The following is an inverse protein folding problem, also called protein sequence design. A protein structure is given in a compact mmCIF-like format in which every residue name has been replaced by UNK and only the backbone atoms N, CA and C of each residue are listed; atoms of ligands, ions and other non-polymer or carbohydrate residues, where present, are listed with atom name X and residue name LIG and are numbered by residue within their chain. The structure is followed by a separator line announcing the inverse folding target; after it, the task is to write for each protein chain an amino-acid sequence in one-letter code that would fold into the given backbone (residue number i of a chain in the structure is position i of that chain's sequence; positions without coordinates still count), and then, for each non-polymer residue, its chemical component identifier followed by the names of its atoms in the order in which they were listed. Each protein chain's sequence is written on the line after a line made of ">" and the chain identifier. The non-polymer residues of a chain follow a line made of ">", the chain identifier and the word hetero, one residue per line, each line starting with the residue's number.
data_IF_891999042495
#
_entry.id   IF_891999042495
#
_cell.length_a   1.000
_cell.length_b   1.000
_cell.length_c   1.000
_cell.angle_alpha   90.00
_cell.angle_beta   90.00
_cell.angle_gamma   90.00
#
_symmetry.space_group_name_H-M   'P 1'
#
loop_
_entity.id
_entity.type
_entity.pdbx_description
1 polymer ?
#
# COMPACT_ATOMS: atom_id res chain seq x y z
N UNK A 1 5.31 18.18 -0.37
CA UNK A 1 5.47 16.64 -0.45
C UNK A 1 4.75 16.07 0.15
N UNK A 2 4.03 15.40 0.29
CA UNK A 2 3.22 14.80 1.11
C UNK A 2 4.22 13.05 1.62
N UNK A 3 4.34 12.31 2.20
CA UNK A 3 4.90 11.12 2.61
C UNK A 3 3.86 10.16 1.79
N UNK A 4 4.60 8.95 0.76
CA UNK A 4 4.17 7.87 0.49
C UNK A 4 3.06 7.37 1.21
N UNK A 5 1.96 7.01 0.83
CA UNK A 5 1.05 6.34 1.55
C UNK A 5 0.27 7.11 2.44
N UNK A 6 0.50 8.17 2.51
CA UNK A 6 -0.42 9.16 3.70
C UNK A 6 -1.92 9.35 2.88
N UNK A 7 -2.17 9.02 1.89
CA UNK A 7 -3.67 9.03 1.43
C UNK A 7 -4.45 7.96 2.31
N UNK A 8 -3.86 6.20 2.23
CA UNK A 8 -4.52 5.58 2.55
C UNK A 8 -4.01 5.09 4.12
N UNK A 9 -3.13 6.12 4.91
CA UNK A 9 -2.92 5.81 6.52
C UNK A 9 -4.08 5.87 7.31
N UNK A 10 -4.75 6.69 6.98
CA UNK A 10 -6.15 7.42 7.76
C UNK A 10 -6.96 5.81 8.14
N UNK A 11 -6.71 5.02 7.31
CA UNK A 11 -7.31 3.39 7.56
C UNK A 11 -6.49 2.37 7.90
N UNK A 12 -4.93 2.57 8.07
CA UNK A 12 -3.85 1.97 8.81
C UNK A 12 -4.09 2.10 9.89
N UNK A 13 -3.40 0.98 10.45
CA UNK A 13 -3.51 0.44 12.06
C UNK A 13 -3.04 1.92 13.19
N UNK A 14 -3.78 2.92 13.64
CA UNK A 14 -3.54 4.14 14.37
C UNK A 14 -1.92 4.56 13.99
N UNK A 15 -1.41 3.99 13.19
CA UNK A 15 0.34 4.39 13.11
C UNK A 15 1.08 3.70 14.14
N UNK A 16 0.90 2.46 15.02
CA UNK A 16 1.78 1.84 16.02
C UNK A 16 2.52 0.77 15.60
N UNK A 17 3.89 1.11 15.37
CA UNK A 17 4.86 0.13 14.93
C UNK A 17 5.30 -1.21 15.93
N UNK A 18 4.44 -0.65 17.30
CA UNK A 18 4.73 -1.72 18.06
C UNK A 18 3.62 -2.93 18.32
N UNK A 19 2.70 -2.23 17.44
CA UNK A 19 1.47 -3.17 17.29
C UNK A 19 1.29 -4.43 17.52
N UNK A 20 0.82 -5.38 18.89
CA UNK A 20 0.71 -6.70 18.39
C UNK A 20 -0.85 -6.98 18.84
N UNK A 21 -1.35 -8.21 17.79
CA UNK A 21 -2.26 -8.70 18.01
C UNK A 21 -2.48 -9.72 18.70
N UNK A 22 -3.34 -10.07 19.39
CA UNK A 22 -3.50 -11.39 20.08
C UNK A 22 -3.83 -12.44 19.39
N UNK A 23 -3.96 -12.69 17.92
CA UNK A 23 -3.67 -13.76 17.15
C UNK A 23 -5.10 -15.06 17.40
N UNK A 24 -5.76 -14.48 18.71
CA UNK A 24 -7.26 -15.32 18.94
C UNK A 24 -8.35 -15.46 18.13
N UNK A 25 -8.38 -16.45 17.63
CA UNK A 25 -9.46 -16.89 16.49
C UNK A 25 -9.20 -16.45 15.12
N UNK A 26 -7.72 -15.99 15.06
CA UNK A 26 -7.22 -15.32 13.46
C UNK A 26 -6.65 -16.45 12.92
N UNK A 27 -7.04 -16.77 11.91
CA UNK A 27 -6.54 -17.39 10.82
C UNK A 27 -4.90 -17.04 10.21
N UNK A 28 -4.87 -15.84 10.14
CA UNK A 28 -3.66 -15.46 10.04
C UNK A 28 -2.66 -15.33 10.99
N UNK A 29 -3.23 -15.76 12.54
CA UNK A 29 -2.32 -15.99 13.82
C UNK A 29 -1.86 -14.24 14.46
N UNK A 30 -0.76 -14.24 15.38
CA UNK A 30 -0.43 -12.93 15.74
C UNK A 30 -0.35 -11.37 14.24
N UNK A 31 -0.21 -10.97 14.60
CA UNK A 31 -0.37 -9.61 13.61
C UNK A 31 0.44 -8.39 14.25
N UNK A 32 1.27 -8.16 13.54
CA UNK A 32 2.64 -7.18 13.98
C UNK A 32 3.10 -5.95 13.08
N UNK A 33 2.74 -4.84 13.92
CA UNK A 33 3.37 -3.53 13.65
C UNK A 33 2.39 -2.64 12.97
N UNK A 34 2.27 -1.27 12.52
CA UNK A 34 1.80 -0.72 11.57
C UNK A 34 0.61 -1.26 10.33
N UNK A 35 1.57 -2.21 9.67
CA UNK A 35 0.93 -2.98 8.62
C UNK A 35 0.17 -4.03 8.76
N UNK A 36 0.25 -4.62 10.35
CA UNK A 36 -0.66 -5.84 10.56
C UNK A 36 -0.20 -7.31 9.55
N UNK A 37 1.60 -7.24 9.76
CA UNK A 37 2.08 -8.58 8.97
C UNK A 37 1.45 -9.28 9.68
N UNK A 38 1.20 -10.38 9.43
CA UNK A 38 0.59 -11.95 9.95
C UNK A 38 1.10 -12.76 9.88
N UNK A 39 1.83 -13.43 10.59
CA UNK A 39 2.74 -14.62 11.27
C UNK A 39 2.33 -15.53 10.43
N UNK A 40 1.04 -16.58 10.94
CA UNK A 40 1.24 -17.59 9.71
C UNK A 40 1.01 -17.98 8.08
N UNK A 41 0.66 -16.32 7.48
CA UNK A 41 0.64 -16.11 5.86
C UNK A 41 2.57 -15.76 5.84
N UNK A 42 3.82 -15.86 6.63
CA UNK A 42 4.77 -15.76 6.52
C UNK A 42 5.41 -14.59 6.27
N UNK A 43 4.49 -13.24 6.56
CA UNK A 43 5.03 -11.78 5.95
C UNK A 43 5.81 -11.19 7.24
N UNK A 44 5.87 -12.01 8.65
CA UNK A 44 6.93 -11.41 9.31
C UNK A 44 8.09 -11.92 8.98
N UNK A 45 8.22 -13.28 8.65
CA UNK A 45 9.29 -14.04 7.80
C UNK A 45 10.17 -13.32 6.69
N UNK A 46 9.44 -13.13 5.54
CA UNK A 46 9.73 -11.99 4.72
C UNK A 46 9.90 -10.62 5.14
N UNK A 47 10.13 -10.11 6.22
CA UNK A 47 9.88 -8.97 6.62
C UNK A 47 11.42 -8.70 7.15
N UNK A 48 11.48 -9.94 8.03
CA UNK A 48 12.52 -9.68 8.50
C UNK A 48 14.09 -10.12 7.74
N UNK A 49 13.51 -11.48 6.70
CA UNK A 49 14.49 -11.77 5.94
C UNK A 49 14.61 -10.59 4.65
N UNK A 50 13.93 -9.63 4.41
CA UNK A 50 14.56 -8.12 3.67
C UNK A 50 15.22 -7.84 4.95
N UNK A 51 15.03 -7.16 5.71
CA UNK A 51 15.57 -6.35 6.69
C UNK A 51 17.01 -6.39 7.31
N UNK A 52 17.26 -8.09 7.53
CA UNK A 52 18.77 -8.55 7.16
C UNK A 52 19.83 -8.20 5.99
N UNK A 53 18.97 -8.03 5.18
CA UNK A 53 19.49 -7.88 3.36
C UNK A 53 20.21 -6.28 3.39
N UNK A 54 19.00 -5.60 4.02
CA UNK A 54 19.44 -3.86 4.07
C UNK A 54 20.80 -3.11 4.31
N UNK A 55 21.27 -3.79 5.00
CA UNK A 55 22.74 -3.19 6.02
C UNK A 55 22.21 -1.81 7.05
N UNK A 56 22.93 -1.71 7.33
CA UNK A 56 22.77 -0.33 8.84
C UNK A 56 21.73 -0.92 9.80
N UNK A 57 20.81 0.12 10.52
CA UNK A 57 20.21 0.30 11.40
C UNK A 57 18.94 -0.77 11.01
N UNK A 58 18.51 -1.14 9.95
CA UNK A 58 17.31 -2.35 9.64
C UNK A 58 17.87 -3.60 9.49
N UNK A 59 19.11 -3.57 9.73
CA UNK A 59 19.85 -4.94 9.92
C UNK A 59 20.03 -5.59 11.39
N UNK A 60 20.48 -4.17 12.11
CA UNK A 60 20.42 -4.39 13.23
C UNK A 60 19.17 -4.35 13.85
N UNK A 61 17.95 -4.26 13.72
CA UNK A 61 16.81 -4.50 13.79
C UNK A 61 16.13 -6.05 13.85
N UNK A 62 16.49 -6.07 12.30
CA UNK A 62 16.12 -7.59 12.20
C UNK A 62 16.79 -8.81 12.82
N UNK A 63 18.28 -8.55 13.04
CA UNK A 63 18.59 -9.32 14.04
C UNK A 63 18.67 -9.40 15.33
N UNK A 64 18.22 -8.41 15.88
CA UNK A 64 17.63 -8.30 17.36
C UNK A 64 15.88 -8.81 17.56
N UNK A 65 15.40 -8.90 16.90
CA UNK A 65 14.27 -9.94 16.42
C UNK A 65 14.37 -11.25 16.18
N UNK A 66 15.50 -11.29 15.49
CA UNK A 66 15.83 -12.70 15.03
C UNK A 66 16.66 -13.99 16.25
N UNK A 67 17.12 -12.88 16.86
CA UNK A 67 18.21 -13.48 17.92
C UNK A 67 17.24 -13.56 18.95
N UNK A 68 16.04 -13.07 19.35
CA UNK A 68 15.37 -12.74 20.48
C UNK A 68 14.17 -13.94 20.85
N UNK A 69 14.52 -15.02 19.45
CA UNK A 69 13.11 -16.32 19.54
C UNK A 69 12.64 -16.56 17.99
N UNK A 70 11.58 -17.59 18.37
CA UNK A 70 10.55 -18.32 17.55
C UNK A 70 10.31 -17.05 17.38
N UNK A 71 9.43 -16.96 15.97
CA UNK A 71 8.24 -15.76 15.79
C UNK A 71 7.06 -16.44 16.26
N UNK A 72 6.23 -15.19 17.15
CA UNK A 72 5.62 -15.53 18.27
C UNK A 72 5.71 -15.84 19.35
N UNK A 73 6.99 -16.09 19.85
CA UNK A 73 7.39 -16.55 21.47
C UNK A 73 7.31 -15.30 22.07
N UNK A 74 6.94 -15.85 23.46
CA UNK A 74 7.31 -14.50 24.18
C UNK A 74 8.41 -13.30 24.15
N UNK A 75 9.59 -13.71 24.17
CA UNK A 75 10.65 -12.93 24.11
C UNK A 75 10.52 -12.34 22.49
N UNK A 76 10.56 -12.93 21.68
CA UNK A 76 10.31 -11.81 20.19
C UNK A 76 8.95 -11.43 20.07
N UNK A 77 7.72 -11.34 21.17
CA UNK A 77 6.98 -10.51 21.39
C UNK A 77 7.42 -8.97 22.01
N UNK A 78 8.03 -9.53 22.86
CA UNK A 78 8.48 -8.78 23.62
C UNK A 78 9.67 -7.46 23.09
N UNK A 79 10.38 -8.15 22.18
CA UNK A 79 11.41 -7.44 21.46
C UNK A 79 10.68 -6.86 20.50
N UNK A 80 9.78 -7.01 19.77
CA UNK A 80 9.31 -6.50 18.95
C UNK A 80 8.39 -4.82 19.61
N UNK A 81 7.69 -5.14 20.43
CA UNK A 81 7.30 -3.99 21.23
C UNK A 81 8.57 -3.00 21.77
N UNK A 82 9.44 -3.54 22.07
CA UNK A 82 10.67 -2.96 23.09
C UNK A 82 11.50 -1.91 21.71
N UNK A 83 11.68 -2.63 20.54
CA UNK A 83 11.78 -2.02 19.61
C UNK A 83 10.92 -0.31 19.02
N UNK A 84 9.36 -0.47 19.09
CA UNK A 84 8.79 0.12 18.57
C UNK A 84 8.48 1.24 19.60
N UNK A 85 9.16 0.85 21.30
CA UNK A 85 8.90 2.12 22.14
C UNK A 85 10.19 2.74 22.05
N UNK A 86 11.75 1.95 22.32
CA UNK A 86 12.94 2.87 22.29
C UNK A 86 13.08 3.48 20.76
N UNK A 87 12.78 3.16 19.64
CA UNK A 87 13.40 3.51 18.16
C UNK A 87 11.80 3.58 17.75
N UNK A 88 10.76 4.32 17.78
CA UNK A 88 9.46 4.63 17.25
C UNK A 88 9.66 4.71 16.00
N UNK A 89 10.76 5.83 15.42
CA UNK A 89 10.57 6.42 14.19
C UNK A 89 11.23 5.64 13.12
N UNK A 90 12.40 4.81 13.49
CA UNK A 90 13.60 4.21 12.88
C UNK A 90 12.96 2.56 12.84
N UNK A 91 11.99 2.27 13.66
CA UNK A 91 11.27 1.26 13.34
C UNK A 91 9.77 0.99 12.63
N UNK A 92 8.98 2.27 12.67
CA UNK A 92 7.94 2.54 11.74
C UNK A 92 8.51 2.85 10.40
N UNK A 93 9.60 3.22 10.65
CA UNK A 93 10.55 3.53 8.92
C UNK A 93 10.59 2.21 8.06
N UNK A 94 11.19 1.30 9.26
CA UNK A 94 11.70 -0.08 8.48
C UNK A 94 10.52 -0.74 8.14
N UNK A 95 9.25 -0.48 8.42
CA UNK A 95 8.10 -1.39 8.36
C UNK A 95 7.06 -0.44 7.46
N UNK A 96 7.42 0.95 6.76
CA UNK A 96 7.02 1.51 5.84
C UNK A 96 7.40 1.25 4.75
N UNK A 97 9.06 1.15 4.91
CA UNK A 97 9.91 0.93 3.19
C UNK A 97 10.22 -0.44 2.91
N UNK A 98 9.92 -1.73 3.76
CA UNK A 98 9.79 -2.86 3.24
C UNK A 98 8.44 -2.80 2.67
N UNK A 99 6.97 -2.17 3.51
CA UNK A 99 5.66 -2.34 2.62
C UNK A 99 5.62 -1.63 1.18
N UNK A 100 6.55 -0.26 0.78
CA UNK A 100 6.75 0.12 -0.39
C UNK A 100 8.15 -0.99 -1.27
N UNK A 101 9.20 -1.49 -0.82
CA UNK A 101 10.04 -2.55 -1.65
C UNK A 101 8.98 -3.91 -1.65
N UNK A 102 8.19 -4.17 -1.48
CA UNK A 102 7.72 -5.73 -1.24
C UNK A 102 5.96 -5.20 -2.25
N UNK A 103 5.26 -4.04 -2.27
CA UNK A 103 3.84 -3.75 -2.96
C UNK A 103 4.39 -2.40 -3.99
N UNK A 104 4.78 -1.42 -3.49
CA UNK A 104 4.64 -0.31 -4.33
C UNK A 104 5.76 0.11 -5.43
N UNK A 105 7.21 -0.89 -4.80
CA UNK A 105 8.42 -0.71 -5.97
C UNK A 105 7.94 -1.89 -7.29
N UNK A 106 7.61 -3.19 -6.87
CA UNK A 106 6.93 -3.80 -7.22
C UNK A 106 5.68 -3.32 -8.72
N UNK A 107 5.04 -2.77 -8.03
CA UNK A 107 3.64 -2.14 -8.94
C UNK A 107 4.06 -1.22 -9.47
N UNK A 108 5.17 -0.61 -9.16
CA UNK A 108 5.91 0.67 -10.38
C UNK A 108 6.32 -0.14 -11.53
N UNK A 109 7.42 -1.13 -10.70
CA UNK A 109 8.41 -2.01 -12.38
C UNK A 109 7.06 -3.22 -13.12
N UNK A 110 6.00 -3.35 -12.28
CA UNK A 110 5.00 -3.66 -13.44
C UNK A 110 4.34 -3.15 -14.31
N UNK A 111 3.80 -1.74 -14.20
CA UNK A 111 3.41 -1.14 -14.34
C UNK A 111 4.29 -0.28 -15.84
N UNK A 112 5.40 -0.32 -15.53
CA UNK A 112 6.27 0.28 -16.44
C UNK A 112 6.21 -0.84 -17.54
N UNK A 113 6.53 -2.02 -17.45
CA UNK A 113 6.83 -2.98 -18.12
C UNK A 113 4.88 -3.10 -19.20
N UNK A 114 4.61 -2.99 -18.71
CA UNK A 114 2.98 -2.54 -19.40
C UNK A 114 2.73 -0.88 -19.61
N UNK A 115 4.11 -0.20 -20.23
CA UNK A 115 4.18 0.93 -20.67
C UNK A 115 3.64 2.17 -19.32
N UNK A 116 3.14 2.68 -18.53
CA UNK A 116 2.80 3.06 -17.37
C UNK A 116 4.01 4.09 -16.46
N UNK A 117 4.62 4.55 -16.96
CA UNK A 117 5.83 5.29 -16.23
C UNK A 117 4.99 5.80 -14.92
N UNK A 118 4.78 5.49 -13.70
CA UNK A 118 4.48 6.12 -12.66
C UNK A 118 5.45 7.21 -12.39
N UNK A 119 7.03 7.37 -12.75
CA UNK A 119 7.69 8.56 -12.06
C UNK A 119 7.23 10.20 -12.90
N UNK A 120 6.55 9.77 -14.00
CA UNK A 120 6.10 10.82 -14.69
C UNK A 120 4.63 11.51 -14.09
N UNK A 121 4.14 10.87 -13.07
CA UNK A 121 2.56 10.92 -12.63
C UNK A 121 2.70 11.80 -11.83
N UNK A 122 1.85 12.39 -10.73
CA UNK A 122 1.36 13.22 -9.89
C UNK A 122 1.67 12.02 -8.65
N UNK A 123 1.92 12.65 -7.15
CA UNK A 123 2.57 12.15 -5.98
C UNK A 123 1.13 11.94 -5.79
N UNK A 124 0.00 12.26 -5.73
CA UNK A 124 -1.19 11.86 -5.62
C UNK A 124 -1.61 10.48 -6.22
N UNK A 125 -1.34 10.39 -7.62
CA UNK A 125 -1.64 9.19 -7.97
C UNK A 125 -0.41 7.73 -8.01
N UNK A 126 0.83 8.40 -7.08
CA UNK A 126 1.52 7.17 -6.67
C UNK A 126 1.14 6.72 -5.05
N UNK A 127 0.45 7.81 -4.22
CA UNK A 127 -0.85 7.15 -3.28
C UNK A 127 -1.65 6.84 -3.48
N UNK A 128 -1.95 6.96 -4.58
CA UNK A 128 -3.21 5.73 -5.33
C UNK A 128 -2.70 4.29 -5.21
N UNK A 129 -1.58 4.08 -5.93
CA UNK A 129 -0.98 3.25 -6.35
C UNK A 129 -0.75 2.03 -4.99
N UNK A 130 -0.23 3.15 -3.98
CA UNK A 130 0.33 2.50 -2.93
C UNK A 130 -0.78 1.96 -2.42
N UNK A 131 -2.03 2.52 -2.45
CA UNK A 131 -3.16 2.40 -1.49
C UNK A 131 -4.00 1.03 -2.22
N UNK A 132 -3.47 1.07 -3.57
CA UNK A 132 -4.24 -0.08 -3.91
C UNK A 132 -3.66 -1.85 -4.39
N UNK A 133 -2.25 -1.19 -3.92
CA UNK A 133 -1.00 -2.26 -3.65
C UNK A 133 -1.24 -3.29 -2.35
N UNK A 134 -1.63 -2.37 -1.55
CA UNK A 134 -1.78 -2.39 -0.20
C UNK A 134 -2.92 -3.70 0.08
N UNK A 135 -4.02 -2.61 -0.75
CA UNK A 135 -5.99 -3.15 -0.47
C UNK A 135 -5.33 -4.90 -1.43
N UNK A 136 -5.38 -4.64 -2.12
CA UNK A 136 -5.79 -5.52 -3.24
C UNK A 136 -3.80 -6.50 -3.67
N UNK A 137 -2.70 -6.34 -3.17
CA UNK A 137 -1.89 -6.89 -3.74
C UNK A 137 -1.51 -6.29 -4.87
N UNK A 138 0.26 -6.91 -5.57
CA UNK A 138 0.42 -6.02 -6.36
C UNK A 138 0.02 -7.23 -7.94
N UNK A 139 -0.16 -8.57 -7.85
CA UNK A 139 -1.02 -9.09 -9.10
C UNK A 139 -2.20 -8.69 -9.60
N UNK A 140 -2.71 -7.70 -9.30
CA UNK A 140 -4.23 -7.16 -9.61
C UNK A 140 -4.20 -5.86 -10.42
N UNK A 141 -2.82 -4.75 -10.07
CA UNK A 141 -2.69 -3.65 -10.34
C UNK A 141 -2.80 -3.56 -12.08
N UNK A 142 -2.18 -4.50 -12.69
CA UNK A 142 -2.26 -3.99 -14.06
C UNK A 142 -3.69 -4.32 -14.48
N UNK A 143 -4.52 -5.15 -14.13
CA UNK A 143 -5.75 -5.57 -14.71
C UNK A 143 -6.75 -4.06 -14.34
N UNK A 144 -6.45 -3.94 -13.03
CA UNK A 144 -7.23 -2.59 -12.30
C UNK A 144 -6.86 -1.46 -13.05
N UNK A 145 -5.80 -0.96 -13.73
CA UNK A 145 -5.25 -0.06 -14.71
C UNK A 145 -5.94 -0.26 -15.94
N UNK A 146 -6.36 -1.17 -16.31
CA UNK A 146 -6.31 -1.50 -17.65
C UNK A 146 -8.31 -1.39 -17.47
N UNK A 147 -8.76 -2.27 -16.45
CA UNK A 147 -10.30 -2.24 -16.28
C UNK A 147 -10.73 -0.42 -15.94
N UNK A 148 -9.68 0.31 -15.54
CA UNK A 148 -10.35 1.63 -15.21
C UNK A 148 -9.50 2.48 -16.63
N UNK A 149 -8.81 1.95 -17.52
CA UNK A 149 -8.76 2.95 -18.94
C UNK A 149 -10.36 2.77 -19.58
N UNK A 150 -10.32 1.16 -19.63
CA UNK A 150 -11.62 1.04 -20.48
C UNK A 150 -12.99 1.65 -19.94
N UNK A 151 -13.11 2.33 -18.23
CA UNK A 151 -14.10 3.27 -17.71
C UNK A 151 -13.72 4.28 -18.62
N UNK A 152 -12.54 4.73 -18.47
CA UNK A 152 -12.16 6.01 -19.33
C UNK A 152 -12.15 6.66 -20.28
N UNK A 153 -12.05 5.19 -21.25
CA UNK A 153 -12.41 5.30 -22.64
C UNK A 153 -13.87 5.72 -23.08
N UNK A 154 -14.64 5.05 -22.27
CA UNK A 154 -16.19 4.99 -22.16
C UNK A 154 -16.42 6.66 -22.18
N UNK A 155 -16.14 7.27 -21.17
CA UNK A 155 -16.38 8.52 -20.24
C UNK A 155 -16.08 9.64 -21.38
N UNK A 156 -14.85 9.45 -21.85
CA UNK A 156 -14.40 10.23 -22.45
C UNK A 156 -15.06 10.29 -23.97
N UNK A 157 -15.02 8.60 -24.28
CA UNK A 157 -15.89 8.60 -25.83
C UNK A 157 -14.29 9.15 -26.91
N UNK A 158 -13.03 8.31 -26.44
CA UNK A 158 -12.26 8.31 -27.00
C UNK A 158 -11.22 6.68 -26.86
N UNK A 159 -10.64 6.60 -27.52
CA UNK A 159 -10.08 5.12 -27.84
C UNK A 159 -8.56 5.51 -26.92
N UNK A 160 -8.26 4.50 -26.24
CA UNK A 160 -6.88 4.55 -25.21
C UNK A 160 -6.32 2.90 -25.61
N UNK A 161 -6.00 2.76 -26.43
CA UNK A 161 -5.04 1.44 -26.66
C UNK A 161 -4.30 1.00 -25.59
N UNK A 162 -3.36 1.36 -25.32
CA UNK A 162 -2.40 0.78 -23.88
C UNK A 162 -2.38 2.34 -22.95
N UNK A 163 -1.66 1.97 -21.36
CA UNK A 163 -1.33 2.72 -20.57
C UNK A 163 -0.46 4.04 -21.11
N UNK A 164 0.30 4.13 -22.28
CA UNK A 164 1.61 4.87 -22.37
C UNK A 164 0.92 6.24 -22.86
N UNK A 165 -0.38 6.20 -23.25
CA UNK A 165 -0.85 7.62 -24.08
C UNK A 165 -0.77 8.84 -23.93
N UNK A 166 -0.48 9.07 -22.47
CA UNK A 166 -1.17 10.06 -22.01
C UNK A 166 -0.24 10.13 -20.32
N UNK A 167 1.19 10.91 -20.35
CA UNK A 167 1.38 11.66 -19.30
C UNK A 167 1.66 12.87 -19.38
N UNK A 168 -0.07 13.23 -18.71
CA UNK A 168 -0.64 14.57 -18.50
C UNK A 168 -1.21 14.47 -16.83
N UNK A 169 -1.27 15.50 -16.41
CA UNK A 169 -1.66 15.90 -15.45
C UNK A 169 -3.01 15.44 -15.32
N UNK A 170 -3.81 15.94 -16.05
CA UNK A 170 -5.42 16.13 -16.60
C UNK A 170 -5.71 14.28 -16.76
N UNK A 171 -4.55 13.91 -17.43
CA UNK A 171 -5.05 12.16 -17.13
C UNK A 171 -4.71 11.34 -16.07
N UNK A 172 -3.92 12.33 -14.77
CA UNK A 172 -4.10 11.70 -13.46
C UNK A 172 -5.27 11.73 -12.83
N UNK A 173 -6.26 12.90 -13.24
CA UNK A 173 -7.74 13.00 -12.62
C UNK A 173 -8.40 11.85 -12.95
N UNK A 174 -8.56 11.67 -14.31
CA UNK A 174 -9.39 11.02 -15.09
C UNK A 174 -9.26 9.17 -14.34
N UNK A 175 -7.42 8.91 -14.18
CA UNK A 175 -7.34 7.82 -13.96
C UNK A 175 -7.71 7.23 -12.51
N UNK A 176 -7.41 8.16 -11.57
CA UNK A 176 -7.36 7.95 -10.51
C UNK A 176 -9.01 7.82 -10.19
N UNK A 177 -9.75 8.53 -10.87
CA UNK A 177 -11.40 8.96 -10.71
C UNK A 177 -11.97 7.41 -10.87
N UNK A 178 -11.52 6.61 -12.30
CA UNK A 178 -11.90 5.25 -13.15
C UNK A 178 -11.25 3.99 -11.71
N UNK A 179 -10.11 4.65 -11.56
CA UNK A 179 -9.20 3.27 -10.36
C UNK A 179 -10.62 2.69 -9.58
N UNK A 180 -11.01 3.99 -8.65
CA UNK A 180 -11.54 3.99 -7.63
C UNK A 180 -13.20 3.69 -8.24
N UNK A 181 -13.42 3.92 -9.20
CA UNK A 181 -14.66 3.33 -9.41
C UNK A 181 -14.50 1.49 -9.96
N UNK A 182 -13.49 1.64 -10.66
CA UNK A 182 -13.29 -0.05 -10.25
C UNK A 182 -13.29 -0.51 -9.28
N UNK A 183 -12.65 -0.59 -8.29
CA UNK A 183 -12.89 -0.71 -6.60
C UNK A 183 -14.12 -0.58 -6.61
N UNK A 184 -15.39 -0.45 -6.76
CA UNK A 184 -16.69 -0.45 -6.05
C UNK A 184 -17.34 -1.43 -7.16
N UNK A 185 -16.95 -1.38 -8.34
CA UNK A 185 -17.53 -2.53 -9.21
C UNK A 185 -17.37 -4.08 -7.97
N UNK A 186 -18.82 -4.53 -8.77
CA UNK A 186 -19.25 -6.12 -8.24
C UNK A 186 -17.46 -7.38 -8.94
N UNK A 187 -17.28 -6.57 -10.11
CA UNK A 187 -16.03 -7.74 -10.49
C UNK A 187 -15.02 -7.77 -9.23
N UNK A 188 -14.53 -6.65 -8.70
CA UNK A 188 -13.62 -6.17 -7.38
C UNK A 188 -14.19 -6.10 -6.57
N UNK A 189 -15.06 -6.29 -6.02
CA UNK A 189 -15.85 -5.81 -4.84
C UNK A 189 -17.16 -6.41 -4.30
N UNK A 190 -16.90 -7.86 -4.31
CA UNK A 190 -18.35 -8.73 -3.93
C UNK A 190 -18.90 -9.33 -2.76
N UNK A 191 -17.92 -8.44 -2.24
CA UNK A 191 -17.72 -9.35 -0.22
C UNK A 191 -19.24 -9.16 0.67
N UNK A 192 -19.20 -9.41 1.30
CA UNK A 192 -20.25 -9.52 2.67
C UNK A 192 -20.30 -7.63 3.26
N UNK A 193 -18.89 -7.27 3.39
CA UNK A 193 -18.16 -6.10 3.43
C UNK A 193 -18.61 -4.66 2.49
N UNK A 194 -18.91 -5.41 1.00
CA UNK A 194 -18.95 -4.49 0.01
C UNK A 194 -19.33 -3.08 -0.05
N UNK A 195 -20.83 -2.70 1.25
CA UNK A 195 -20.80 -1.07 0.90
C UNK A 195 -19.71 -0.64 2.21
N UNK A 196 -19.64 -1.15 3.58
CA UNK A 196 -18.52 -0.34 3.55
C UNK A 196 -16.98 -0.30 3.05
N UNK A 197 -17.02 -1.14 2.24
CA UNK A 197 -15.75 -0.94 1.44
C UNK A 197 -16.02 0.27 0.63
N UNK A 198 -16.89 0.21 -0.06
CA UNK A 198 -17.36 1.52 -1.76
C UNK A 198 -18.01 2.95 -0.46
N UNK A 199 -17.90 2.97 0.87
CA UNK A 199 -17.95 4.12 1.18
C UNK A 199 -16.90 4.66 1.85
N UNK A 200 -15.94 3.44 2.18
CA UNK A 200 -14.17 3.86 1.96
C UNK A 200 -13.87 4.26 0.54
N UNK A 201 -13.85 3.73 -0.46
CA UNK A 201 -13.53 3.85 -2.08
C UNK A 201 -13.57 4.82 -2.07
N UNK A 202 -15.00 5.49 -1.92
CA UNK A 202 -15.51 7.11 -2.42
C UNK A 202 -14.81 8.07 -1.51
N UNK A 203 -15.14 7.81 0.11
CA UNK A 203 -14.31 8.60 0.74
C UNK A 203 -12.47 9.07 0.37
N UNK A 204 -11.67 7.73 -0.04
CA UNK A 204 -10.59 8.06 0.07
C UNK A 204 -10.44 8.34 -1.91
N UNK A 205 -11.14 8.22 -2.75
CA UNK A 205 -11.91 9.01 -4.22
C UNK A 205 -11.38 10.41 -3.98
N UNK A 206 -12.52 10.71 -3.13
CA UNK A 206 -12.67 12.29 -2.96
C UNK A 206 -11.81 12.91 -2.25
N UNK A 207 -11.00 12.40 -1.38
CA UNK A 207 -9.62 13.24 -0.92
C UNK A 207 -8.22 12.79 -1.79
N UNK A 208 -8.41 11.78 -2.56
CA UNK A 208 -7.32 11.66 -3.62
C UNK A 208 -7.30 12.83 -4.67
N UNK A 209 -8.23 13.14 -4.99
CA UNK A 209 -9.18 14.04 -6.29
C UNK A 209 -8.42 15.59 -5.43
N UNK A 210 -8.68 15.83 -4.42
CA UNK A 210 -8.33 17.15 -3.54
C UNK A 210 -7.00 17.30 -3.15
N UNK A 211 -6.39 15.99 -3.08
CA UNK A 211 -4.84 15.75 -2.67
C UNK A 211 -4.31 16.68 -4.33
N UNK A 212 -4.93 16.18 -5.39
CA UNK A 212 -4.91 16.13 -7.10
C UNK A 212 -4.72 17.75 -7.13
N UNK A 213 -5.78 18.41 -7.00
CA UNK A 213 -6.15 19.29 -6.85
C UNK A 213 -4.78 20.44 -6.48
N UNK A 214 -4.61 20.25 -4.98
CA UNK A 214 -3.50 20.96 -4.60
C UNK A 214 -2.93 20.72 -5.00
N UNK A 215 -2.33 19.63 -5.26
CA UNK A 215 -0.57 19.63 -6.47
C UNK A 215 -0.69 20.41 -7.40
N UNK A 216 -1.37 20.13 -7.82
CA UNK A 216 -1.52 20.89 -9.64
C UNK A 216 -1.82 22.56 -9.26
N UNK A 217 -2.34 23.19 -8.17
CA UNK A 217 -2.49 24.41 -7.80
C UNK A 217 -0.67 24.73 -7.00
N UNK A 218 0.25 24.07 -6.72
CA UNK A 218 1.54 24.39 -6.42
C UNK A 218 2.44 24.40 -6.85
N UNK A 219 2.10 24.47 -8.39
CA UNK A 219 2.96 23.86 -9.31
C UNK A 219 3.16 25.24 -10.25
#
# INVERSE_FOLDING_TARGET
>A
MNELGSLSAVYESNGDPACVSSGVNDAGGISYGTYQLASNCGSVDEFLGWGLRQGGYYTDYARALVDSGEINSDEFISQWKELGAIDRQGFAKMQHDYIKAKYYDVACKLLQDNLFHVDKHSDTLKDVIWSRTVQYGVGNIIDMFHDALKLMEKALNLELPNLSYVDDKRFDYDIIACIYDVCMTTAWNNSVLRDNLNERFADEKFRALEMLQNELNEV
#
